data_IF_111439483050
#
_entry.id   IF_111439483050
#
_cell.length_a   1.000
_cell.length_b   1.000
_cell.length_c   1.000
_cell.angle_alpha   90.00
_cell.angle_beta   90.00
_cell.angle_gamma   90.00
#
_symmetry.space_group_name_H-M   'P 1'
#
loop_
_entity.id
_entity.type
_entity.pdbx_description
1 polymer ?
#
# COMPACT_ATOMS: atom_id res chain seq x y z
N UNK A 1 20.84 -2.00 22.64
CA UNK A 1 20.45 -3.41 24.32
C UNK A 1 19.70 -4.15 23.79
N UNK A 2 20.62 -5.57 23.80
CA UNK A 2 20.43 -6.78 23.52
C UNK A 2 18.64 -6.94 24.19
N UNK A 3 18.03 -7.53 23.63
CA UNK A 3 16.63 -7.70 24.15
C UNK A 3 16.94 -9.59 24.64
N UNK A 4 16.61 -9.85 26.15
CA UNK A 4 16.93 -10.94 26.17
C UNK A 4 16.41 -11.99 25.48
N UNK A 5 16.89 -13.15 25.41
CA UNK A 5 16.11 -14.39 24.48
C UNK A 5 14.62 -14.54 25.35
N UNK A 6 14.71 -14.38 26.35
CA UNK A 6 13.34 -15.04 26.82
C UNK A 6 12.17 -13.71 27.05
N UNK A 7 12.80 -12.56 26.67
CA UNK A 7 11.99 -11.68 26.66
C UNK A 7 11.42 -11.56 25.18
N UNK A 8 12.02 -11.76 24.46
CA UNK A 8 11.89 -12.12 22.82
C UNK A 8 10.78 -13.20 22.80
N UNK A 9 11.21 -14.35 23.28
CA UNK A 9 10.45 -15.28 23.03
C UNK A 9 8.92 -15.64 23.65
N UNK A 10 8.89 -14.54 24.59
CA UNK A 10 7.94 -14.15 25.44
C UNK A 10 6.76 -13.40 24.80
N UNK A 11 7.68 -12.23 23.82
CA UNK A 11 6.86 -11.40 23.07
C UNK A 11 6.47 -12.19 22.14
N UNK A 12 6.63 -13.19 21.40
CA UNK A 12 6.16 -14.22 20.60
C UNK A 12 4.96 -14.83 20.91
N UNK A 13 4.81 -15.03 21.89
CA UNK A 13 3.89 -15.68 22.44
C UNK A 13 2.44 -15.13 22.50
N UNK A 14 2.86 -13.48 22.71
CA UNK A 14 1.36 -12.67 22.98
C UNK A 14 1.21 -12.77 21.53
N UNK A 15 2.01 -12.45 20.82
CA UNK A 15 1.39 -12.23 19.43
C UNK A 15 0.83 -13.78 18.69
N UNK A 16 1.34 -14.76 19.23
CA UNK A 16 0.90 -15.93 18.69
C UNK A 16 0.73 -17.10 19.51
N UNK A 17 -1.05 -17.33 19.63
CA UNK A 17 -1.39 -18.16 20.29
C UNK A 17 -1.64 -19.66 20.29
N UNK A 18 -0.81 -19.76 19.20
CA UNK A 18 -0.36 -21.38 18.89
C UNK A 18 0.77 -22.34 19.47
N UNK A 19 1.78 -21.24 19.99
CA UNK A 19 2.74 -22.05 20.80
C UNK A 19 2.59 -22.44 22.03
N UNK A 20 2.52 -23.65 22.31
CA UNK A 20 2.09 -24.28 24.16
C UNK A 20 3.66 -23.65 24.75
N UNK A 21 4.89 -23.77 24.36
CA UNK A 21 6.02 -23.19 24.82
C UNK A 21 7.09 -22.84 24.97
N UNK A 22 7.83 -21.97 25.01
CA UNK A 22 9.03 -20.93 24.74
C UNK A 22 9.93 -21.78 23.54
N UNK A 23 10.18 -23.21 24.00
CA UNK A 23 11.06 -24.06 23.24
C UNK A 23 10.14 -24.52 21.77
N UNK A 24 9.61 -24.47 21.45
CA UNK A 24 8.15 -24.56 20.23
C UNK A 24 8.39 -23.13 19.60
N UNK A 25 8.51 -22.04 20.12
CA UNK A 25 8.69 -20.68 19.90
C UNK A 25 9.98 -20.61 19.12
N UNK A 26 11.37 -21.18 19.69
CA UNK A 26 12.66 -21.25 18.91
C UNK A 26 12.73 -21.95 17.95
N UNK A 27 12.16 -22.93 17.39
CA UNK A 27 11.37 -23.71 16.26
C UNK A 27 11.19 -22.94 15.22
N UNK A 28 10.56 -21.63 15.52
CA UNK A 28 10.08 -21.10 14.51
C UNK A 28 11.17 -20.61 13.03
N UNK A 29 10.88 -20.96 12.28
CA UNK A 29 11.56 -20.11 10.82
C UNK A 29 12.26 -18.78 11.13
N UNK A 30 11.38 -17.65 11.71
CA UNK A 30 11.39 -16.23 11.99
C UNK A 30 12.38 -16.54 12.61
N UNK A 31 12.77 -16.92 14.02
CA UNK A 31 13.24 -16.84 15.18
C UNK A 31 14.92 -17.39 14.63
N UNK A 32 14.73 -18.22 14.12
CA UNK A 32 16.17 -19.15 13.51
C UNK A 32 16.71 -17.66 12.85
N UNK A 33 15.86 -17.42 11.64
CA UNK A 33 16.27 -16.37 11.00
C UNK A 33 17.04 -14.83 11.42
N UNK A 34 16.19 -14.38 12.15
CA UNK A 34 16.70 -13.35 13.27
C UNK A 34 18.29 -13.42 13.51
N UNK A 35 18.17 -14.86 14.42
CA UNK A 35 19.20 -15.46 15.10
C UNK A 35 20.67 -14.97 14.09
N UNK A 36 20.61 -15.84 13.11
CA UNK A 36 21.35 -15.75 12.04
C UNK A 36 21.70 -14.51 11.04
N UNK A 37 20.37 -13.20 11.13
CA UNK A 37 20.61 -12.03 10.44
C UNK A 37 21.57 -11.36 11.48
N UNK A 38 21.03 -11.43 12.68
CA UNK A 38 22.17 -10.60 13.44
C UNK A 38 23.96 -11.11 13.54
N UNK A 39 23.95 -12.30 13.26
CA UNK A 39 25.29 -12.53 12.78
C UNK A 39 26.26 -12.22 11.70
N UNK A 40 24.86 -12.08 10.48
CA UNK A 40 25.08 -11.70 9.38
C UNK A 40 25.63 -10.34 8.89
N UNK A 41 24.61 -9.51 9.82
CA UNK A 41 24.73 -7.65 10.10
C UNK A 41 26.15 -7.82 10.33
N UNK A 42 26.31 -7.76 11.70
CA UNK A 42 27.68 -7.93 12.27
C UNK A 42 28.64 -7.84 11.26
N UNK A 43 28.70 -9.43 10.40
CA UNK A 43 29.69 -9.26 9.77
C UNK A 43 29.42 -8.19 8.12
N UNK A 44 28.55 -7.76 8.04
CA UNK A 44 27.93 -7.16 7.29
C UNK A 44 29.01 -5.55 7.56
N UNK A 45 28.70 -5.14 9.23
CA UNK A 45 29.21 -3.86 9.29
C UNK A 45 30.72 -3.92 9.62
N UNK A 46 31.61 -5.02 9.98
CA UNK A 46 32.63 -5.00 9.85
C UNK A 46 33.40 -5.73 8.36
N UNK A 47 32.46 -5.48 7.25
CA UNK A 47 32.86 -5.54 6.12
C UNK A 47 33.19 -6.27 5.28
N UNK A 48 32.82 -7.74 6.10
CA UNK A 48 33.36 -9.26 5.90
C UNK A 48 32.17 -10.00 4.77
N UNK A 49 31.60 -9.02 3.78
CA UNK A 49 30.54 -8.95 2.99
C UNK A 49 30.39 -10.56 2.23
N UNK A 50 31.46 -11.38 1.87
CA UNK A 50 31.38 -12.80 1.64
C UNK A 50 31.21 -13.33 2.50
N UNK A 51 31.61 -13.37 3.82
CA UNK A 51 30.95 -14.16 4.84
C UNK A 51 29.44 -13.92 5.74
N UNK A 52 29.36 -12.31 5.65
CA UNK A 52 27.93 -12.31 5.52
C UNK A 52 26.72 -12.36 4.69
N UNK A 53 26.96 -12.95 3.36
CA UNK A 53 26.67 -13.34 2.67
C UNK A 53 26.43 -14.70 2.48
N UNK A 54 27.36 -15.54 3.31
CA UNK A 54 27.27 -17.02 3.01
C UNK A 54 26.39 -17.17 4.62
N UNK A 55 26.25 -16.47 5.43
CA UNK A 55 25.34 -16.58 6.60
C UNK A 55 23.84 -16.51 5.85
N UNK A 56 24.23 -15.52 5.28
CA UNK A 56 22.35 -14.94 4.77
C UNK A 56 21.93 -16.20 3.81
N UNK A 57 22.86 -16.86 3.02
CA UNK A 57 22.42 -18.04 2.14
C UNK A 57 22.21 -18.88 3.03
N UNK A 58 22.73 -19.48 4.03
CA UNK A 58 22.78 -20.49 4.90
C UNK A 58 21.36 -20.27 5.92
N UNK A 59 20.99 -19.38 6.28
CA UNK A 59 20.04 -18.44 6.78
C UNK A 59 18.39 -18.98 5.94
N UNK A 60 18.58 -18.59 4.96
CA UNK A 60 17.64 -18.51 3.96
C UNK A 60 17.57 -19.94 3.61
N UNK A 61 18.37 -21.28 3.16
CA UNK A 61 17.91 -22.34 3.04
C UNK A 61 17.94 -23.14 4.25
N UNK A 62 17.75 -22.80 5.39
CA UNK A 62 17.00 -23.56 6.58
C UNK A 62 15.67 -23.10 6.61
N UNK A 63 15.08 -21.56 6.30
CA UNK A 63 14.10 -21.06 7.16
C UNK A 63 13.42 -20.46 5.90
N UNK A 64 13.94 -20.55 4.64
CA UNK A 64 12.88 -19.97 3.48
C UNK A 64 12.93 -18.30 3.49
N UNK A 65 13.72 -17.70 4.35
CA UNK A 65 13.26 -16.41 4.72
C UNK A 65 14.99 -15.38 4.33
N UNK A 66 14.45 -14.43 3.27
CA UNK A 66 16.09 -14.15 3.06
C UNK A 66 15.94 -12.53 3.63
N UNK A 67 16.68 -12.66 4.86
CA UNK A 67 17.22 -10.96 5.52
C UNK A 67 18.40 -10.21 4.56
N UNK A 68 18.55 -9.39 3.73
CA UNK A 68 19.55 -9.27 3.26
C UNK A 68 20.84 -8.40 4.53
N UNK A 69 22.38 -9.14 4.97
CA UNK A 69 22.54 -8.26 6.03
C UNK A 69 22.83 -7.08 5.91
N UNK A 70 22.57 -6.06 4.96
CA UNK A 70 22.28 -4.87 5.25
C UNK A 70 21.04 -3.99 5.92
N UNK A 71 20.44 -5.04 6.13
CA UNK A 71 18.79 -4.62 6.60
C UNK A 71 18.89 -4.32 8.23
N UNK A 72 18.51 -3.13 8.49
CA UNK A 72 18.36 -2.79 10.51
C UNK A 72 16.89 -3.02 10.94
N UNK A 73 16.86 -4.18 12.26
CA UNK A 73 15.76 -4.38 12.34
C UNK A 73 16.01 -4.01 13.56
N UNK A 74 14.41 -3.61 14.02
CA UNK A 74 14.79 -3.07 16.01
C UNK A 74 14.23 -4.25 16.51
N UNK A 75 13.59 -3.78 17.63
CA UNK A 75 13.64 -4.96 18.61
C UNK A 75 12.07 -5.74 18.68
N UNK A 76 12.20 -6.67 19.18
CA UNK A 76 10.94 -7.56 19.01
C UNK A 76 9.96 -7.79 17.73
N UNK A 77 10.71 -7.74 16.53
CA UNK A 77 10.47 -8.05 15.59
C UNK A 77 9.41 -9.82 15.28
N UNK A 78 9.03 -9.86 14.40
CA UNK A 78 8.61 -11.09 14.37
C UNK A 78 8.32 -11.53 12.83
N UNK A 79 8.48 -12.43 12.38
CA UNK A 79 8.34 -13.07 11.42
C UNK A 79 7.15 -14.50 11.70
N UNK A 80 5.88 -14.22 11.24
CA UNK A 80 5.03 -15.48 11.34
C UNK A 80 5.45 -16.13 10.01
N UNK A 81 5.75 -18.14 10.05
CA UNK A 81 5.68 -18.30 9.31
C UNK A 81 6.90 -18.21 8.29
N UNK A 82 6.87 -17.57 7.19
CA UNK A 82 8.32 -17.62 6.57
C UNK A 82 7.90 -17.04 5.51
N UNK A 83 9.16 -17.63 4.20
CA UNK A 83 9.01 -17.01 2.87
C UNK A 83 9.01 -15.71 2.66
N UNK A 84 9.67 -14.61 3.32
CA UNK A 84 9.51 -13.29 3.68
C UNK A 84 10.90 -12.85 2.60
N UNK A 85 10.95 -11.55 2.45
CA UNK A 85 11.94 -11.01 1.76
C UNK A 85 12.46 -9.59 1.97
N UNK A 86 13.52 -9.47 2.67
CA UNK A 86 13.36 -7.90 3.25
C UNK A 86 15.16 -7.75 2.27
N UNK A 87 15.07 -6.31 1.79
CA UNK A 87 15.93 -5.91 1.13
C UNK A 87 17.18 -5.07 2.22
N UNK A 88 18.44 -4.85 1.02
CA UNK A 88 19.22 -3.98 2.00
C UNK A 88 19.53 -3.51 2.73
N UNK A 89 18.74 -1.94 2.08
CA UNK A 89 18.22 -0.71 3.15
C UNK A 89 16.96 -1.06 3.58
N UNK A 90 16.42 -1.51 4.05
CA UNK A 90 14.99 -1.84 4.42
C UNK A 90 15.16 -1.27 5.94
N UNK A 91 14.15 -0.55 6.86
CA UNK A 91 14.43 -0.20 8.20
C UNK A 91 13.41 -0.68 8.88
N UNK A 92 13.19 -1.29 10.33
CA UNK A 92 12.51 -1.94 10.43
C UNK A 92 12.10 -1.76 11.93
N UNK A 93 11.58 -0.93 12.47
CA UNK A 93 10.93 -0.38 13.81
C UNK A 93 10.65 -1.49 14.87
N UNK A 94 10.67 -1.25 16.25
CA UNK A 94 11.12 -2.31 17.15
C UNK A 94 9.31 -2.55 17.08
N UNK A 95 9.06 -3.82 17.61
CA UNK A 95 7.65 -4.81 17.95
C UNK A 95 6.77 -4.51 16.15
N UNK A 96 7.62 -4.64 15.35
CA UNK A 96 6.63 -4.65 13.93
C UNK A 96 6.36 -6.45 13.98
N UNK A 97 5.57 -6.83 13.50
CA UNK A 97 5.43 -7.79 12.46
C UNK A 97 4.69 -8.23 11.18
N UNK A 98 5.36 -9.57 10.66
CA UNK A 98 5.13 -9.71 9.11
C UNK A 98 4.71 -11.10 8.96
N UNK A 99 4.03 -10.89 8.45
CA UNK A 99 3.13 -12.69 8.33
C UNK A 99 3.94 -13.32 6.93
N UNK A 100 3.70 -14.19 6.54
CA UNK A 100 4.33 -15.02 5.25
C UNK A 100 4.12 -14.57 3.79
N UNK A 101 5.58 -14.42 3.15
CA UNK A 101 5.26 -14.66 1.72
C UNK A 101 5.43 -12.74 1.79
N UNK A 102 5.85 -11.94 2.50
CA UNK A 102 5.77 -10.61 2.36
C UNK A 102 7.21 -9.67 1.79
N UNK A 103 7.30 -8.99 0.80
CA UNK A 103 8.34 -8.50 0.25
C UNK A 103 8.57 -7.08 1.29
N UNK A 104 9.58 -6.82 1.29
CA UNK A 104 9.94 -5.54 1.34
C UNK A 104 11.19 -5.44 0.66
N UNK A 105 10.81 -4.19 -0.65
CA UNK A 105 11.83 -4.65 -1.84
C UNK A 105 11.69 -3.31 -2.30
N UNK A 106 12.34 -3.17 -3.32
CA UNK A 106 13.03 -1.84 -4.18
C UNK A 106 12.18 -1.87 -5.82
N UNK A 107 11.73 -0.90 -5.92
CA UNK A 107 11.35 -0.37 -7.30
C UNK A 107 12.30 -0.20 -8.73
N UNK A 108 13.52 -0.02 -8.19
CA UNK A 108 14.51 -0.05 -9.52
C UNK A 108 15.42 -0.45 -9.14
N UNK A 109 16.09 -1.17 -10.06
CA UNK A 109 17.27 -2.30 -9.84
C UNK A 109 18.89 -1.67 -10.38
N UNK A 110 18.29 -0.60 -11.85
CA UNK A 110 19.49 0.45 -12.42
C UNK A 110 19.73 1.22 -11.66
N UNK A 111 19.05 1.64 -10.72
CA UNK A 111 19.33 2.91 -9.73
C UNK A 111 20.60 2.65 -9.05
N UNK A 112 21.56 2.10 -9.84
CA UNK A 112 23.13 1.28 -9.01
C UNK A 112 23.35 2.71 -8.05
N UNK A 113 22.91 4.03 -7.77
CA UNK A 113 23.31 4.69 -6.98
C UNK A 113 23.17 4.37 -5.25
N UNK A 114 24.13 4.17 -4.58
CA UNK A 114 24.64 3.78 -3.11
C UNK A 114 23.34 4.66 -2.50
N UNK A 115 22.26 4.39 -2.30
CA UNK A 115 20.90 4.89 -1.74
C UNK A 115 19.96 4.18 -0.95
N UNK A 116 18.77 5.02 -0.65
CA UNK A 116 17.36 4.17 0.24
C UNK A 116 16.59 3.71 -0.93
N UNK A 117 16.59 2.39 -0.88
CA UNK A 117 15.36 2.26 -2.48
C UNK A 117 14.92 1.28 -1.72
N UNK A 118 14.70 0.77 0.27
CA UNK A 118 13.85 -0.11 0.35
C UNK A 118 13.32 0.35 1.35
N UNK A 119 11.73 -0.01 1.70
CA UNK A 119 11.02 0.49 2.92
C UNK A 119 11.38 0.89 4.05
N UNK A 120 10.76 2.18 4.72
CA UNK A 120 10.70 2.06 6.07
C UNK A 120 9.83 1.77 7.01
N UNK A 121 9.76 0.82 8.39
CA UNK A 121 8.56 0.14 8.73
C UNK A 121 8.69 0.63 10.15
N UNK A 122 8.17 1.63 10.59
CA UNK A 122 7.63 2.42 11.85
C UNK A 122 7.24 1.16 12.82
N UNK A 123 7.45 1.57 14.00
CA UNK A 123 7.07 0.57 15.39
C UNK A 123 5.77 0.46 15.55
N UNK A 124 5.00 -0.67 15.65
CA UNK A 124 4.08 -1.52 16.07
C UNK A 124 3.57 -1.66 14.79
N UNK A 125 3.75 -1.59 13.79
CA UNK A 125 3.10 -1.64 12.30
C UNK A 125 3.20 -3.30 12.14
N UNK A 126 1.99 -3.78 11.11
CA UNK A 126 1.50 -5.10 10.78
C UNK A 126 1.35 -5.02 9.45
N UNK A 127 2.27 -6.00 8.95
CA UNK A 127 2.15 -6.73 7.27
C UNK A 127 1.39 -7.57 7.11
N UNK A 128 0.69 -8.14 6.30
CA UNK A 128 -0.42 -8.93 5.91
C UNK A 128 0.72 -9.86 4.95
N UNK A 129 -0.16 -11.27 5.12
CA UNK A 129 0.45 -11.98 4.55
C UNK A 129 0.63 -11.61 2.99
N UNK A 130 1.30 -12.02 2.22
CA UNK A 130 1.60 -12.16 0.85
C UNK A 130 1.73 -9.93 0.40
N UNK A 131 1.81 -9.54 1.25
CA UNK A 131 2.21 -7.93 1.18
C UNK A 131 3.25 -7.60 0.20
N UNK A 132 3.56 -6.78 -0.68
CA UNK A 132 4.47 -6.30 -1.24
C UNK A 132 4.45 -4.46 -1.05
N UNK A 133 5.84 -4.64 -0.12
CA UNK A 133 6.20 -2.68 0.32
C UNK A 133 7.28 -2.62 -0.26
N UNK A 134 7.14 -2.03 -1.69
CA UNK A 134 8.34 -1.43 -2.53
C UNK A 134 8.25 -0.30 -3.03
N UNK A 135 9.61 0.13 -2.68
CA UNK A 135 10.17 1.36 -2.62
C UNK A 135 10.96 1.75 -1.65
N UNK A 136 10.89 3.08 -1.81
CA UNK A 136 11.83 3.52 -0.32
C UNK A 136 10.97 4.65 0.32
N UNK A 137 9.47 3.75 0.44
CA UNK A 137 8.54 4.43 1.11
C UNK A 137 8.04 4.17 2.90
N UNK A 138 7.40 5.16 3.63
CA UNK A 138 7.98 4.68 4.93
C UNK A 138 6.13 4.52 5.50
N UNK A 139 5.76 3.48 5.97
CA UNK A 139 5.02 2.67 6.61
C UNK A 139 4.58 2.86 8.20
N UNK A 140 3.84 3.98 8.16
CA UNK A 140 3.65 4.48 9.74
C UNK A 140 3.12 3.96 10.90
N UNK A 141 3.50 4.39 11.74
CA UNK A 141 3.75 3.58 13.27
C UNK A 141 2.17 3.06 13.53
N UNK A 142 1.53 2.07 13.96
CA UNK A 142 0.91 1.24 14.00
C UNK A 142 0.07 1.03 12.99
N UNK A 143 0.30 0.96 11.32
CA UNK A 143 -0.32 1.02 10.42
C UNK A 143 -0.40 -0.63 10.27
N UNK A 144 -1.41 -0.58 9.28
CA UNK A 144 -1.62 -2.31 8.97
C UNK A 144 -2.00 -1.98 7.75
N UNK A 145 -0.58 -3.68 6.97
CA UNK A 145 -1.10 -3.66 5.71
C UNK A 145 -1.83 -4.99 5.56
N UNK A 146 -2.91 -4.78 4.85
CA UNK A 146 -3.84 -6.16 4.41
C UNK A 146 -2.89 -7.36 3.48
N UNK A 147 -3.15 -8.28 3.86
CA UNK A 147 -3.19 -9.03 2.83
C UNK A 147 -2.95 -9.30 1.34
N UNK A 148 -1.89 -9.46 0.72
CA UNK A 148 -2.00 -9.43 -0.92
C UNK A 148 -1.70 -7.88 -1.11
N UNK A 149 -1.96 -7.12 -0.08
CA UNK A 149 -1.78 -5.11 -0.68
C UNK A 149 -0.02 -5.33 -1.23
N UNK A 150 -0.47 -3.92 -2.70
CA UNK A 150 0.85 -3.75 -3.05
C UNK A 150 1.32 -2.35 -2.47
N UNK A 151 1.88 -2.20 -1.79
CA UNK A 151 2.32 -0.36 -1.67
C UNK A 151 3.19 -0.21 -2.09
N UNK A 152 3.02 1.01 -2.80
CA UNK A 152 4.19 1.95 -3.34
C UNK A 152 4.43 3.16 -2.84
N UNK A 153 3.62 3.83 -2.13
CA UNK A 153 3.39 5.12 -1.18
C UNK A 153 3.48 4.94 0.32
N UNK A 154 3.82 5.96 0.56
CA UNK A 154 3.76 6.45 2.02
C UNK A 154 2.42 6.16 2.82
N UNK A 155 2.70 5.64 3.44
CA UNK A 155 1.39 4.80 4.75
C UNK A 155 1.55 5.69 5.61
N UNK A 156 0.58 6.77 6.22
CA UNK A 156 -0.18 7.41 7.42
C UNK A 156 -0.24 6.78 8.66
N UNK A 157 0.46 7.12 9.53
CA UNK A 157 0.36 6.70 11.15
C UNK A 157 -0.74 6.24 11.42
N UNK A 158 -1.08 4.72 11.59
CA UNK A 158 -2.30 4.13 12.33
C UNK A 158 -3.45 3.80 10.87
N UNK A 159 -3.63 4.19 9.74
CA UNK A 159 -3.82 3.77 8.40
C UNK A 159 -4.12 2.42 8.37
N UNK A 160 -5.12 2.29 7.90
CA UNK A 160 -5.06 0.33 6.99
C UNK A 160 -5.26 0.69 5.71
N UNK A 161 -3.96 0.08 5.52
CA UNK A 161 -4.11 -0.48 3.76
C UNK A 161 -5.09 -1.74 3.30
N UNK A 162 -5.76 -1.78 2.77
CA UNK A 162 -6.32 -3.06 1.71
C UNK A 162 -6.17 -2.85 0.18
N UNK A 163 -5.38 -4.66 0.17
CA UNK A 163 -5.51 -5.75 -1.03
C UNK A 163 -7.32 -5.41 -1.49
N UNK A 164 -7.21 -5.49 -2.55
CA UNK A 164 -8.29 -6.43 -3.54
C UNK A 164 -8.70 -7.29 -3.11
N UNK A 165 -10.32 -7.58 -2.84
CA UNK A 165 -10.80 -8.40 -1.91
C UNK A 165 -11.26 -9.05 -3.07
N UNK A 166 -11.29 -10.96 -3.10
CA UNK A 166 -12.02 -11.74 -3.77
C UNK A 166 -13.50 -11.52 -4.15
N UNK A 167 -14.08 -11.81 -5.22
CA UNK A 167 -14.91 -12.14 -6.06
C UNK A 167 -15.86 -13.29 -5.94
N UNK A 168 -16.72 -13.44 -6.06
CA UNK A 168 -17.40 -14.60 -6.46
C UNK A 168 -17.53 -14.59 -7.56
N UNK A 169 -17.68 -15.73 -8.63
CA UNK A 169 -17.36 -15.86 -9.90
C UNK A 169 -19.25 -16.23 -10.10
N UNK A 170 -19.82 -17.01 -8.99
CA UNK A 170 -20.77 -17.39 -9.29
C UNK A 170 -22.07 -16.00 -9.42
N UNK A 171 -22.15 -15.38 -9.94
CA UNK A 171 -23.10 -14.56 -10.36
C UNK A 171 -24.15 -14.74 -11.55
N UNK A 172 -25.13 -14.56 -11.69
CA UNK A 172 -25.94 -14.42 -12.61
C UNK A 172 -25.19 -14.20 -13.68
N UNK A 173 -25.14 -14.55 -15.08
CA UNK A 173 -24.49 -14.15 -16.41
C UNK A 173 -25.01 -13.12 -16.93
N UNK A 174 -25.71 -12.56 -16.35
CA UNK A 174 -26.13 -10.99 -16.55
C UNK A 174 -25.08 -9.97 -16.08
N UNK A 175 -25.07 -10.27 -14.47
CA UNK A 175 -24.22 -9.52 -13.68
C UNK A 175 -22.70 -9.53 -13.78
N UNK A 176 -22.36 -10.89 -14.24
CA UNK A 176 -21.25 -11.08 -14.66
C UNK A 176 -20.81 -10.57 -16.15
N UNK A 177 -21.12 -10.01 -16.83
CA UNK A 177 -20.88 -9.56 -18.21
C UNK A 177 -20.22 -7.96 -18.01
N UNK A 178 -20.92 -7.51 -16.76
CA UNK A 178 -20.75 -6.10 -16.29
C UNK A 178 -19.05 -5.64 -15.51
N UNK A 179 -19.55 -6.42 -14.56
CA UNK A 179 -18.21 -6.64 -13.43
C UNK A 179 -16.61 -7.10 -13.70
N UNK A 180 -16.35 -8.29 -14.11
CA UNK A 180 -15.72 -8.77 -14.21
C UNK A 180 -15.15 -9.97 -15.32
N UNK A 181 -13.84 -9.92 -16.04
CA UNK A 181 -13.57 -11.03 -16.96
C UNK A 181 -12.09 -11.78 -16.43
N UNK A 182 -12.33 -13.05 -15.40
CA UNK A 182 -11.08 -13.31 -14.86
C UNK A 182 -10.04 -13.54 -15.43
N UNK A 183 -8.38 -12.94 -14.74
CA UNK A 183 -7.73 -13.18 -16.06
C UNK A 183 -7.21 -14.63 -16.35
N UNK A 184 -6.94 -14.98 -17.22
CA UNK A 184 -6.64 -16.39 -18.43
C UNK A 184 -8.26 -16.97 -18.37
N UNK A 185 -9.30 -16.54 -18.70
CA UNK A 185 -10.16 -17.12 -18.80
C UNK A 185 -10.49 -16.74 -20.53
N UNK A 186 -10.29 -17.85 -21.46
CA UNK A 186 -10.82 -17.78 -22.68
C UNK A 186 -11.74 -17.18 -23.07
N UNK A 187 -11.58 -15.57 -23.93
CA UNK A 187 -12.16 -14.44 -24.34
C UNK A 187 -13.18 -15.11 -25.85
N UNK A 188 -14.24 -16.56 -25.25
CA UNK A 188 -14.49 -16.88 -26.31
C UNK A 188 -15.94 -16.14 -26.72
N UNK A 189 -16.05 -14.63 -27.38
CA UNK A 189 -16.79 -14.12 -26.90
C UNK A 189 -17.47 -13.02 -26.04
N UNK A 190 -17.88 -11.93 -25.70
CA UNK A 190 -17.80 -10.63 -26.26
C UNK A 190 -17.00 -9.48 -25.69
N UNK A 191 -15.70 -9.95 -26.04
CA UNK A 191 -14.98 -8.81 -25.84
C UNK A 191 -14.94 -6.78 -26.58
N UNK A 192 -15.74 -7.20 -27.46
CA UNK A 192 -16.76 -6.06 -28.48
C UNK A 192 -17.93 -5.18 -27.41
N UNK A 193 -18.56 -5.97 -26.52
CA UNK A 193 -19.68 -5.64 -25.75
C UNK A 193 -19.00 -4.98 -24.64
N UNK A 194 -18.11 -5.29 -24.64
CA UNK A 194 -17.74 -4.24 -23.00
C UNK A 194 -16.78 -3.04 -23.42
N UNK A 195 -16.14 -2.98 -24.65
CA UNK A 195 -15.68 -1.43 -25.03
C UNK A 195 -16.67 -0.80 -25.71
N UNK A 196 -18.50 -1.24 -26.32
CA UNK A 196 -19.34 -0.62 -26.78
C UNK A 196 -20.26 -0.13 -25.74
N UNK A 197 -20.43 -1.43 -24.45
CA UNK A 197 -20.81 -0.86 -23.11
C UNK A 197 -19.85 0.85 -21.87
N UNK A 198 -18.81 0.98 -22.47
CA UNK A 198 -18.05 1.61 -22.04
C UNK A 198 -17.80 2.86 -23.18
N UNK A 199 -18.05 2.47 -24.57
CA UNK A 199 -18.39 3.51 -25.17
C UNK A 199 -19.68 4.16 -25.24
N UNK A 200 -20.69 3.26 -24.42
CA UNK A 200 -22.06 4.06 -24.91
C UNK A 200 -22.31 4.72 -23.35
N UNK A 201 -21.46 4.39 -22.24
CA UNK A 201 -21.24 5.40 -21.26
C UNK A 201 -20.67 6.77 -21.73
N UNK A 202 -19.70 6.47 -21.66
CA UNK A 202 -19.05 7.86 -22.61
C UNK A 202 -19.77 9.13 -23.14
N UNK A 203 -20.16 8.08 -24.11
CA UNK A 203 -21.59 9.08 -25.52
C UNK A 203 -22.29 9.26 -24.41
N UNK A 204 -23.13 8.86 -23.61
CA UNK A 204 -24.13 9.40 -22.66
C UNK A 204 -23.70 10.60 -21.55
N UNK A 205 -22.79 10.22 -20.83
CA UNK A 205 -21.80 11.12 -20.22
C UNK A 205 -21.50 12.68 -21.08
N UNK A 206 -20.94 12.77 -22.64
CA UNK A 206 -20.66 13.47 -22.96
C UNK A 206 -22.11 14.14 -23.49
N UNK A 207 -23.04 13.37 -23.95
CA UNK A 207 -24.29 14.17 -24.47
C UNK A 207 -24.96 14.99 -22.59
N UNK A 208 -24.37 14.57 -21.64
CA UNK A 208 -25.26 15.17 -20.41
C UNK A 208 -24.30 16.48 -19.97
N UNK A 209 -23.04 16.10 -20.38
CA UNK A 209 -22.11 17.37 -20.44
C UNK A 209 -22.65 18.46 -21.42
N UNK A 210 -22.72 18.37 -22.67
CA UNK A 210 -23.43 19.20 -23.43
C UNK A 210 -24.09 19.80 -23.37
N UNK A 211 -25.74 19.15 -22.79
CA UNK A 211 -26.70 19.89 -21.96
C UNK A 211 -26.51 20.66 -20.98
N UNK A 212 -26.28 20.36 -19.99
CA UNK A 212 -25.52 21.07 -18.71
C UNK A 212 -24.68 22.31 -19.65
N UNK A 213 -23.99 22.41 -20.12
CA UNK A 213 -23.37 23.48 -20.98
C UNK A 213 -24.38 24.43 -21.42
N UNK A 214 -25.20 24.01 -22.43
CA UNK A 214 -26.31 24.26 -22.83
C UNK A 214 -27.21 25.17 -22.27
N UNK A 215 -27.48 24.34 -20.72
CA UNK A 215 -28.50 25.16 -19.76
C UNK A 215 -27.97 26.21 -18.97
N UNK A 216 -26.07 26.36 -18.78
CA UNK A 216 -25.22 27.39 -18.51
C UNK A 216 -25.41 28.41 -19.24
N UNK A 217 -25.40 28.25 -20.22
CA UNK A 217 -24.97 29.11 -21.19
C UNK A 217 -27.09 30.08 -21.39
N UNK A 218 -27.21 29.33 -21.13
CA UNK A 218 -29.13 29.72 -21.10
C UNK A 218 -29.03 31.06 -19.74
N UNK A 219 -28.44 30.61 -19.07
CA UNK A 219 -28.76 30.91 -17.47
C UNK A 219 -28.04 31.81 -17.59
N UNK A 220 -26.89 32.03 -17.97
CA UNK A 220 -25.73 33.33 -18.24
C UNK A 220 -26.57 34.57 -19.45
N UNK A 221 -27.37 34.21 -20.55
CA UNK A 221 -28.14 34.87 -21.35
C UNK A 221 -29.24 35.62 -20.26
N UNK A 222 -30.01 34.86 -19.82
CA UNK A 222 -31.19 35.58 -19.07
C UNK A 222 -30.29 36.38 -17.81
N UNK A 223 -29.27 35.87 -17.25
CA UNK A 223 -28.96 37.01 -16.01
C UNK A 223 -28.39 38.06 -16.87
N UNK A 224 -27.92 37.98 -17.94
CA UNK A 224 -27.34 39.19 -18.91
C UNK A 224 -28.46 40.60 -19.12
N UNK A 225 -29.75 39.69 -19.57
CA UNK A 225 -31.24 40.50 -19.93
C UNK A 225 -31.50 40.69 -18.39
N UNK A 226 -30.97 40.12 -17.40
CA UNK A 226 -32.06 40.92 -16.36
C UNK A 226 -31.29 42.19 -15.77
N UNK A 227 -29.72 41.96 -16.00
CA UNK A 227 -29.30 42.89 -14.97
C UNK A 227 -29.05 44.03 -16.32
N UNK A 228 -29.82 44.28 -17.88
CA UNK A 228 -29.78 45.05 -18.57
C UNK A 228 -31.47 46.13 -18.77
N UNK A 229 -32.05 45.30 -17.19
CA UNK A 229 -33.35 45.93 -17.25
C UNK A 229 -33.79 47.06 -15.62
N UNK A 230 -32.41 47.27 -15.54
CA UNK A 230 -32.48 48.19 -14.65
C UNK A 230 -32.55 49.60 -14.87
N UNK A 231 -34.06 50.29 -13.90
CA UNK A 231 -34.63 51.61 -14.48
C UNK A 231 -34.12 52.50 -14.37
N UNK A 232 -34.07 53.40 -15.68
CA UNK A 232 -33.88 54.60 -15.28
C UNK A 232 -35.06 55.54 -15.75
N UNK A 233 -35.39 55.44 -14.44
CA UNK A 233 -35.96 56.98 -13.80
C UNK A 233 -36.20 57.11 -12.30
N UNK A 234 -35.33 58.19 -12.20
CA UNK A 234 -35.13 59.09 -10.97
C UNK A 234 -36.35 60.19 -11.43
N UNK A 235 -37.21 61.06 -10.64
CA UNK A 235 -38.03 62.04 -10.65
C UNK A 235 -36.65 63.44 -10.22
N UNK A 236 -37.05 63.93 -11.84
CA UNK A 236 -36.45 65.68 -12.25
C UNK A 236 -37.01 66.27 -11.02
N UNK A 237 -36.61 66.96 -10.22
CA UNK A 237 -37.21 68.07 -9.30
C UNK A 237 -37.02 69.07 -10.25
N UNK A 238 -38.25 69.85 -10.24
CA UNK A 238 -38.62 71.51 -10.78
C UNK A 238 -37.70 72.09 -9.73
N UNK A 239 -37.03 72.89 -9.93
CA UNK A 239 -36.89 74.32 -9.03
C UNK A 239 -37.77 74.90 -9.10
N UNK A 240 -38.52 75.74 -8.65
CA UNK A 240 -38.98 76.93 -8.49
C UNK A 240 -38.40 78.14 -7.36
N UNK A 241 -38.03 78.90 -7.77
CA UNK A 241 -37.30 80.31 -6.93
C UNK A 241 -38.28 81.13 -6.01
N UNK A 242 -37.71 81.92 -5.84
CA UNK A 242 -37.98 83.10 -5.86
C UNK A 242 -38.21 83.40 -3.55
N UNK A 243 -37.37 84.20 -3.68
CA UNK A 243 -37.50 85.37 -2.49
C UNK A 243 -36.18 85.14 -1.26
#
# INVERSE_FOLDING_TARGET
MFVGLIDYLDSVKKRDPAPRSRWEVLLYPGVLALGLHRVAHWLFEARLYFLARFVNHFSRFLTGIDIHPGATIGKYFFIDHGFTVIGETAQIGDWVTIYQCVTLGGTNPTNGKAGKRHPTINDYAIIGSGAQVIGPITVGERARIGANAVVTDDVPDGATMIGMKARSTLVPAEEWLREFIPYGTPCDEPCEDQVTGARRRTDALAEEVEALRAEIEALKTDRARSDDRSPEDGPRRSGTGSQ
#
